data_IF_239133861131
#
_entry.id   IF_239133861131
#
_cell.length_a   1.000
_cell.length_b   1.000
_cell.length_c   1.000
_cell.angle_alpha   90.00
_cell.angle_beta   90.00
_cell.angle_gamma   90.00
#
_symmetry.space_group_name_H-M   'P 1'
#
loop_
_entity.id
_entity.type
_entity.pdbx_description
1 polymer ?
#
# COMPACT_ATOMS: atom_id res chain seq x y z
N UNK A 1 -14.83 42.91 1.87
CA UNK A 1 -15.57 42.06 2.65
C UNK A 1 -15.62 40.70 2.28
N UNK A 2 -14.67 39.84 2.23
CA UNK A 2 -14.37 38.66 1.40
C UNK A 2 -15.00 37.36 2.77
N UNK A 3 -16.48 37.08 2.26
CA UNK A 3 -16.96 36.17 3.09
C UNK A 3 -16.01 34.65 3.48
N UNK A 4 -14.31 35.50 4.78
CA UNK A 4 -14.21 33.63 5.15
C UNK A 4 -15.31 33.04 5.68
N UNK A 5 -16.01 32.16 5.12
CA UNK A 5 -16.61 30.89 5.64
C UNK A 5 -15.37 30.61 6.91
N UNK A 6 -16.57 30.39 8.24
CA UNK A 6 -15.47 29.63 9.19
C UNK A 6 -15.73 28.14 8.71
N UNK A 7 -15.16 27.63 9.17
CA UNK A 7 -14.73 26.42 9.26
C UNK A 7 -15.88 25.58 10.24
N UNK A 8 -16.53 24.84 9.64
CA UNK A 8 -17.65 24.01 10.49
C UNK A 8 -17.12 22.83 11.17
N UNK A 9 -16.67 23.23 12.85
CA UNK A 9 -16.53 22.62 13.81
C UNK A 9 -16.86 21.44 13.94
N UNK A 10 -18.15 21.23 13.22
CA UNK A 10 -18.85 19.51 13.49
C UNK A 10 -18.45 18.66 12.58
N UNK A 11 -17.90 19.47 11.55
CA UNK A 11 -17.09 18.52 10.50
C UNK A 11 -15.85 18.25 10.23
N UNK A 12 -15.22 18.44 11.22
CA UNK A 12 -13.63 18.03 11.67
C UNK A 12 -14.34 17.62 13.25
N UNK A 13 -14.97 16.78 14.00
CA UNK A 13 -14.91 16.73 15.41
C UNK A 13 -14.26 15.13 15.35
N UNK A 14 -14.05 14.50 14.31
CA UNK A 14 -12.77 13.30 14.15
C UNK A 14 -11.98 13.29 13.43
N UNK A 15 -10.79 14.74 13.14
CA UNK A 15 -10.01 15.06 12.28
C UNK A 15 -9.09 14.87 14.12
N UNK A 16 -8.87 13.67 14.13
CA UNK A 16 -7.93 13.30 15.40
C UNK A 16 -6.36 14.21 15.10
N UNK A 17 -6.06 14.18 13.60
CA UNK A 17 -4.83 14.39 12.92
C UNK A 17 -4.46 15.84 12.39
N UNK A 18 -5.90 16.64 12.34
CA UNK A 18 -6.07 17.84 11.53
C UNK A 18 -5.56 17.69 10.22
N UNK A 19 -5.42 16.58 9.39
CA UNK A 19 -5.46 16.50 8.60
C UNK A 19 -6.19 17.02 6.96
N UNK A 20 -7.36 16.75 7.51
CA UNK A 20 -8.94 16.98 6.34
C UNK A 20 -8.97 18.56 6.83
N UNK A 21 -8.80 19.17 8.18
CA UNK A 21 -9.08 20.68 7.82
C UNK A 21 -7.53 21.55 7.17
N UNK A 22 -6.74 20.30 7.36
CA UNK A 22 -4.98 20.99 6.45
C UNK A 22 -5.42 20.72 5.04
N UNK A 23 -5.89 19.57 4.42
CA UNK A 23 -6.21 19.36 3.28
C UNK A 23 -7.04 20.37 2.52
N UNK A 24 -8.54 21.20 3.54
CA UNK A 24 -9.14 21.98 2.67
C UNK A 24 -8.69 23.71 2.82
N UNK A 25 -7.93 23.59 3.76
CA UNK A 25 -7.50 25.02 4.07
C UNK A 25 -6.29 25.06 2.67
N UNK A 26 -5.16 23.76 2.36
CA UNK A 26 -4.40 23.31 1.39
C UNK A 26 -4.97 23.74 -0.08
N UNK A 27 -6.20 23.27 0.32
CA UNK A 27 -7.06 23.63 -1.47
C UNK A 27 -7.68 25.19 -1.74
N UNK A 28 -7.55 25.77 -0.26
CA UNK A 28 -7.68 27.06 -0.44
C UNK A 28 -6.61 28.34 -0.60
N UNK A 29 -5.47 27.75 -0.89
CA UNK A 29 -4.78 28.25 -0.77
C UNK A 29 -3.34 28.79 -2.60
N UNK A 30 -3.49 29.65 -3.07
CA UNK A 30 -2.66 29.10 -4.32
C UNK A 30 -1.35 28.79 -3.98
N UNK A 31 -0.58 27.80 -4.61
CA UNK A 31 0.36 26.86 -4.43
C UNK A 31 2.06 27.83 -4.63
N UNK A 32 2.07 29.01 -3.43
CA UNK A 32 3.03 29.29 -3.72
C UNK A 32 4.62 28.66 -3.84
N UNK A 33 5.50 28.71 -4.52
CA UNK A 33 6.50 27.59 -5.16
C UNK A 33 7.41 27.63 -3.57
N UNK A 34 7.93 26.49 -3.20
CA UNK A 34 8.76 26.14 -1.81
C UNK A 34 10.17 25.90 -2.31
N UNK A 35 10.67 27.07 -2.03
CA UNK A 35 12.30 26.76 -2.53
C UNK A 35 13.17 25.52 -2.22
N UNK A 36 13.55 24.70 -3.53
CA UNK A 36 14.30 23.59 -3.26
C UNK A 36 14.97 23.08 -2.04
N UNK A 37 15.70 24.12 -0.92
CA UNK A 37 16.14 23.91 -0.19
C UNK A 37 15.36 23.27 1.20
N UNK A 38 13.79 23.64 1.19
CA UNK A 38 13.01 22.79 2.09
C UNK A 38 12.89 21.36 1.77
N UNK A 39 13.22 20.82 0.56
CA UNK A 39 13.29 19.28 0.41
C UNK A 39 14.63 18.48 0.39
N UNK A 40 15.25 19.40 0.88
CA UNK A 40 16.90 18.42 0.85
C UNK A 40 16.89 17.97 2.16
N UNK A 41 16.13 18.18 3.25
CA UNK A 41 16.45 17.49 4.41
C UNK A 41 15.90 16.33 4.76
N UNK A 42 14.87 16.42 4.44
CA UNK A 42 13.73 14.82 3.97
C UNK A 42 14.63 13.75 3.14
N UNK A 43 14.95 14.46 1.73
CA UNK A 43 15.93 13.47 0.79
C UNK A 43 16.95 12.88 0.96
N UNK A 44 18.10 13.97 1.90
CA UNK A 44 19.08 13.54 2.13
C UNK A 44 18.79 12.31 3.34
N UNK A 45 17.97 12.35 4.53
CA UNK A 45 17.58 11.37 5.39
C UNK A 45 17.40 9.62 4.67
N UNK A 46 16.34 10.21 3.47
CA UNK A 46 16.03 8.64 3.01
C UNK A 46 17.19 7.96 2.37
N UNK A 47 17.83 9.13 1.72
CA UNK A 47 18.64 8.46 0.89
C UNK A 47 20.01 8.08 1.78
N UNK A 48 20.27 8.68 2.85
CA UNK A 48 21.25 8.32 4.26
C UNK A 48 20.63 6.34 4.53
N UNK A 49 19.40 6.89 4.63
CA UNK A 49 18.41 5.23 5.42
C UNK A 49 19.04 3.82 3.94
N UNK A 50 18.50 4.93 2.84
CA UNK A 50 18.31 3.77 1.53
C UNK A 50 19.94 3.24 1.27
N UNK A 51 20.72 3.58 1.64
CA UNK A 51 22.61 3.23 1.47
C UNK A 51 22.48 2.74 2.75
N UNK A 52 22.48 3.26 3.92
CA UNK A 52 22.48 2.21 5.29
C UNK A 52 21.71 0.97 4.38
N UNK A 53 20.54 0.53 4.32
CA UNK A 53 20.04 -0.38 3.86
C UNK A 53 20.57 -1.40 3.11
N UNK A 54 20.91 -0.72 1.99
CA UNK A 54 21.86 -1.65 1.17
C UNK A 54 22.95 -1.79 1.72
N UNK A 55 23.63 -1.35 2.53
CA UNK A 55 24.59 -1.75 2.88
C UNK A 55 24.73 -2.61 3.85
N UNK A 56 23.58 -2.70 4.70
CA UNK A 56 23.39 -4.15 5.40
C UNK A 56 22.96 -5.55 4.92
N UNK A 57 22.53 -5.18 3.56
CA UNK A 57 22.01 -6.29 2.93
C UNK A 57 23.12 -6.86 2.07
N UNK A 58 24.26 -6.32 1.60
CA UNK A 58 25.59 -6.32 1.06
C UNK A 58 26.31 -7.04 1.53
N UNK A 59 26.38 -6.76 3.19
CA UNK A 59 27.10 -7.22 4.07
C UNK A 59 26.71 -8.29 4.83
N UNK A 60 25.56 -8.22 5.12
CA UNK A 60 24.64 -9.40 6.21
C UNK A 60 23.45 -10.09 5.89
N UNK A 61 23.54 -10.23 4.12
CA UNK A 61 22.56 -10.80 3.24
C UNK A 61 21.04 -10.41 4.17
N UNK A 62 20.92 -9.74 5.03
CA UNK A 62 19.51 -8.92 5.29
C UNK A 62 18.52 -8.39 4.13
N UNK A 63 17.08 -9.09 3.62
CA UNK A 63 16.44 -8.38 2.65
C UNK A 63 16.72 -7.03 2.39
N UNK A 64 16.91 -6.38 1.80
CA UNK A 64 17.00 -5.05 1.42
C UNK A 64 16.06 -4.08 1.81
N UNK A 65 14.68 -4.63 1.41
CA UNK A 65 13.56 -3.67 1.85
C UNK A 65 13.47 -4.27 3.14
N UNK A 66 13.03 -5.36 3.62
CA UNK A 66 13.03 -5.40 5.47
C UNK A 66 14.06 -4.48 6.25
N UNK A 67 15.17 -4.71 5.84
CA UNK A 67 16.38 -3.43 6.22
C UNK A 67 15.58 -2.08 6.38
N UNK A 68 15.18 -1.41 4.97
CA UNK A 68 14.82 0.02 4.73
C UNK A 68 13.54 -0.12 5.47
N UNK A 69 12.54 -0.97 5.72
CA UNK A 69 11.61 -0.49 7.01
C UNK A 69 11.71 -0.87 7.71
N UNK A 70 12.78 -1.20 8.66
CA UNK A 70 13.13 -1.22 10.11
C UNK A 70 14.01 -0.03 10.12
N UNK A 71 14.81 -0.06 9.60
CA UNK A 71 15.66 1.75 9.52
C UNK A 71 14.61 2.45 9.17
N UNK A 72 13.65 3.29 8.91
CA UNK A 72 12.42 3.43 8.50
C UNK A 72 11.59 4.04 9.70
N UNK A 73 11.59 2.63 10.06
CA UNK A 73 10.27 2.38 11.93
C UNK A 73 11.76 2.78 12.79
N UNK A 74 12.48 3.10 12.89
CA UNK A 74 13.68 3.35 13.56
C UNK A 74 14.12 4.81 13.44
N UNK A 75 13.43 5.13 12.40
CA UNK A 75 13.81 6.44 12.32
C UNK A 75 12.39 7.63 11.82
N UNK A 76 11.21 6.66 13.08
CA UNK A 76 10.21 7.47 13.01
C UNK A 76 10.19 8.63 13.58
N UNK A 77 10.89 9.30 14.30
CA UNK A 77 10.78 10.23 15.33
C UNK A 77 11.04 11.68 14.43
N UNK A 78 12.09 10.97 12.95
CA UNK A 78 12.25 12.49 11.85
C UNK A 78 11.21 13.28 12.03
N UNK A 79 10.24 12.22 11.21
CA UNK A 79 8.86 12.08 10.66
C UNK A 79 8.17 13.26 11.62
N UNK A 80 8.65 13.98 12.86
CA UNK A 80 7.85 14.91 13.56
C UNK A 80 8.82 15.99 13.44
N UNK A 81 9.71 16.39 12.65
CA UNK A 81 10.45 17.40 12.56
C UNK A 81 9.36 17.80 11.31
N UNK A 82 9.14 19.12 11.18
CA UNK A 82 8.40 19.74 10.01
C UNK A 82 9.38 20.32 9.00
N UNK A 83 10.53 20.61 9.10
CA UNK A 83 11.61 20.35 8.51
C UNK A 83 12.03 19.52 7.17
N UNK A 84 11.65 18.24 7.63
CA UNK A 84 11.85 16.87 6.99
C UNK A 84 10.53 16.65 5.69
N UNK A 85 9.50 16.85 6.38
CA UNK A 85 8.10 16.54 6.32
C UNK A 85 7.85 16.94 4.39
N UNK A 86 8.81 17.82 3.81
CA UNK A 86 8.43 18.37 2.55
C UNK A 86 9.18 17.42 1.19
N UNK A 87 10.55 17.02 1.79
CA UNK A 87 11.33 15.93 1.05
C UNK A 87 10.82 14.21 1.38
N UNK A 88 10.56 14.30 2.44
CA UNK A 88 9.94 12.57 2.85
C UNK A 88 8.38 12.52 2.24
N UNK A 89 7.66 13.52 1.74
CA UNK A 89 6.37 13.40 1.46
C UNK A 89 6.66 13.34 -0.42
N UNK A 90 7.74 14.15 -0.96
CA UNK A 90 8.24 13.99 -2.28
C UNK A 90 8.80 12.48 -2.45
N UNK A 91 9.36 12.08 -1.60
CA UNK A 91 9.86 10.77 -1.94
C UNK A 91 8.68 9.35 -1.93
N UNK A 92 7.70 9.47 -0.62
CA UNK A 92 6.95 8.82 0.06
C UNK A 92 6.16 8.56 -1.62
N UNK A 93 5.55 9.77 -2.22
CA UNK A 93 4.59 10.01 -3.26
C UNK A 93 5.50 9.91 -5.02
N UNK A 94 6.61 10.67 -5.47
CA UNK A 94 7.35 10.72 -6.37
C UNK A 94 7.85 9.78 -6.42
N UNK A 95 8.82 9.66 -5.94
CA UNK A 95 10.43 8.77 -6.03
C UNK A 95 9.48 6.89 -5.90
N UNK A 96 8.85 6.71 -5.01
CA UNK A 96 8.05 5.59 -4.91
C UNK A 96 7.46 4.85 -6.20
N UNK A 97 6.28 5.82 -6.66
CA UNK A 97 5.72 5.60 -8.28
C UNK A 97 6.74 5.89 -9.18
N UNK A 98 7.63 6.80 -8.99
CA UNK A 98 9.16 6.65 -9.97
C UNK A 98 9.85 4.80 -10.42
N UNK A 99 9.99 4.87 -9.06
CA UNK A 99 10.64 3.38 -8.50
C UNK A 99 9.23 2.08 -9.29
N UNK A 100 8.03 2.22 -8.73
CA UNK A 100 7.36 1.18 -9.76
C UNK A 100 6.98 1.25 -10.82
N UNK A 101 7.07 2.49 -11.40
CA UNK A 101 7.14 2.37 -13.07
C UNK A 101 8.22 2.07 -13.76
N UNK A 102 9.55 2.39 -13.02
CA UNK A 102 10.51 1.94 -13.36
C UNK A 102 10.70 0.08 -13.21
N UNK A 103 10.03 -0.81 -12.36
CA UNK A 103 10.11 -1.78 -11.89
C UNK A 103 8.89 -1.98 -13.02
N UNK A 104 7.95 -1.74 -13.21
CA UNK A 104 7.13 -1.99 -14.39
C UNK A 104 7.74 -2.20 -15.83
N UNK A 105 8.55 -1.05 -15.79
CA UNK A 105 9.86 -1.43 -17.15
C UNK A 105 10.42 -2.50 -17.55
N UNK A 106 10.94 -3.07 -16.31
CA UNK A 106 11.83 -4.23 -16.11
C UNK A 106 10.71 -5.66 -16.34
N UNK A 107 9.40 -5.28 -15.77
CA UNK A 107 8.53 -6.31 -15.99
C UNK A 107 7.96 -5.70 -17.11
N UNK A 108 8.22 -7.47 -18.24
CA UNK A 108 7.62 -7.29 -19.65
C UNK A 108 6.36 -7.65 -19.52
N UNK A 109 5.46 -6.97 -20.68
CA UNK A 109 4.87 -7.33 -20.62
C UNK A 109 4.30 -9.25 -21.07
N UNK A 110 5.44 -9.69 -21.84
CA UNK A 110 5.43 -11.37 -22.15
C UNK A 110 5.57 -11.80 -20.66
N UNK A 111 6.26 -11.27 -19.57
CA UNK A 111 6.16 -12.37 -18.35
C UNK A 111 4.84 -12.27 -17.40
N UNK A 112 4.58 -10.98 -17.81
CA UNK A 112 2.71 -10.91 -18.00
C UNK A 112 2.06 -11.97 -18.28
N UNK A 113 2.12 -11.95 -19.72
CA UNK A 113 1.15 -13.05 -20.67
C UNK A 113 2.08 -14.69 -20.11
N UNK A 114 3.10 -14.83 -19.76
CA UNK A 114 3.73 -15.91 -19.54
C UNK A 114 3.14 -16.36 -17.94
N UNK A 115 2.87 -15.67 -17.50
CA UNK A 115 2.13 -16.07 -15.73
C UNK A 115 1.00 -17.35 -16.33
N UNK A 116 0.87 -17.62 -17.56
CA UNK A 116 -0.17 -18.53 -17.60
C UNK A 116 -1.54 -18.64 -17.09
N UNK A 117 -2.42 -19.51 -17.52
CA UNK A 117 -3.40 -19.43 -17.32
C UNK A 117 -4.10 -19.83 -15.99
N UNK A 118 -3.35 -20.91 -15.66
CA UNK A 118 -3.19 -21.63 -14.28
C UNK A 118 -2.94 -20.50 -12.88
N UNK A 119 -1.74 -19.94 -13.29
CA UNK A 119 -1.73 -19.22 -11.77
C UNK A 119 -2.71 -17.91 -12.07
N UNK A 120 -2.81 -17.19 -13.05
CA UNK A 120 -4.29 -16.41 -13.23
C UNK A 120 -5.08 -16.84 -12.73
N UNK A 121 -5.93 -17.78 -13.01
CA UNK A 121 -7.20 -18.37 -12.24
C UNK A 121 -7.35 -18.55 -11.01
N UNK A 122 -5.84 -19.47 -10.52
CA UNK A 122 -5.61 -19.20 -9.19
C UNK A 122 -5.50 -18.08 -8.24
N UNK A 123 -4.92 -17.27 -8.97
CA UNK A 123 -5.45 -15.62 -8.32
C UNK A 123 -6.74 -15.15 -8.18
N UNK A 124 -7.15 -15.04 -9.55
CA UNK A 124 -8.53 -15.06 -9.66
C UNK A 124 -9.82 -15.32 -8.28
N UNK A 125 -9.61 -16.72 -8.05
CA UNK A 125 -10.09 -17.65 -7.37
C UNK A 125 -9.72 -17.11 -6.09
N UNK A 126 -8.47 -17.01 -5.13
CA UNK A 126 -7.98 -16.20 -4.05
C UNK A 126 -8.37 -14.88 -3.82
N UNK A 127 -8.47 -14.20 -4.93
CA UNK A 127 -9.33 -12.81 -4.64
C UNK A 127 -10.78 -12.72 -4.81
N UNK A 128 -11.46 -13.73 -5.33
CA UNK A 128 -13.00 -14.07 -5.24
C UNK A 128 -13.56 -14.27 -3.78
N UNK A 129 -12.63 -15.58 -3.54
CA UNK A 129 -12.79 -16.39 -2.12
C UNK A 129 -12.51 -15.14 -0.61
N UNK A 130 -11.33 -14.06 -0.93
CA UNK A 130 -11.11 -13.65 -0.30
C UNK A 130 -12.57 -12.42 0.25
N UNK A 131 -13.08 -11.60 -1.23
CA UNK A 131 -13.86 -10.76 -1.12
C UNK A 131 -15.27 -11.53 -0.47
N UNK A 132 -15.86 -12.70 -1.08
CA UNK A 132 -16.91 -13.31 -0.61
C UNK A 132 -16.42 -14.16 1.01
N UNK A 133 -16.04 -14.20 1.49
CA UNK A 133 -15.55 -14.61 2.64
C UNK A 133 -15.60 -12.88 3.97
N UNK A 134 -14.95 -11.62 3.23
CA UNK A 134 -15.11 -10.57 3.90
C UNK A 134 -16.55 -10.10 3.32
N UNK A 135 -17.95 -10.23 2.78
CA UNK A 135 -18.88 -10.28 2.75
C UNK A 135 -19.34 -11.03 3.49
N UNK A 136 -19.09 -12.41 3.29
CA UNK A 136 -19.86 -13.55 4.54
C UNK A 136 -19.58 -13.05 6.09
N UNK A 137 -18.31 -12.72 6.15
CA UNK A 137 -18.26 -11.86 7.58
C UNK A 137 -18.75 -10.58 8.28
N UNK A 138 -19.08 -10.31 7.19
CA UNK A 138 -19.60 -8.63 6.66
C UNK A 138 -21.33 -9.00 7.86
N UNK A 139 -21.60 -10.21 7.08
CA UNK A 139 -23.01 -10.69 7.08
C UNK A 139 -23.55 -11.46 8.57
N UNK A 140 -21.95 -12.26 9.01
CA UNK A 140 -22.45 -12.84 9.86
C UNK A 140 -22.07 -11.82 11.71
N UNK A 141 -21.24 -11.13 11.27
CA UNK A 141 -21.66 -10.11 12.37
C UNK A 141 -22.07 -8.80 12.00
N UNK A 142 -23.73 -8.96 11.61
CA UNK A 142 -24.35 -8.16 11.14
C UNK A 142 -24.13 -6.37 11.25
N UNK A 143 -22.71 -6.56 10.07
CA UNK A 143 -22.20 -4.76 9.43
C UNK A 143 -22.86 -5.29 8.14
N UNK A 144 -23.03 -4.15 7.42
CA UNK A 144 -23.72 -3.55 6.07
C UNK A 144 -22.35 -4.42 5.25
N UNK A 145 -23.59 -4.52 3.96
CA UNK A 145 -22.55 -5.23 2.75
C UNK A 145 -21.36 -3.86 1.89
N UNK A 146 -21.57 -2.88 2.54
CA UNK A 146 -20.71 -1.82 2.32
C UNK A 146 -19.17 -2.35 2.88
N UNK A 147 -19.30 -2.73 4.44
CA UNK A 147 -18.32 -2.52 5.06
C UNK A 147 -17.57 -4.08 4.68
N UNK A 148 -18.04 -4.73 4.05
CA UNK A 148 -17.49 -6.15 3.54
C UNK A 148 -17.00 -6.11 2.02
N UNK A 149 -17.66 -5.46 1.37
CA UNK A 149 -17.07 -4.42 0.22
C UNK A 149 -15.83 -3.88 0.41
N UNK A 150 -15.69 -2.71 1.28
CA UNK A 150 -14.43 -2.48 1.92
C UNK A 150 -13.38 -3.12 2.27
N UNK A 151 -13.93 -3.84 3.27
CA UNK A 151 -12.87 -4.73 3.85
C UNK A 151 -12.17 -6.04 2.50
N UNK A 152 -13.23 -6.71 1.98
CA UNK A 152 -12.73 -7.46 0.92
C UNK A 152 -11.90 -7.42 -0.23
N UNK A 153 -12.48 -6.27 -0.49
CA UNK A 153 -11.89 -5.45 -2.11
C UNK A 153 -10.43 -4.80 -1.66
N UNK A 154 -10.50 -4.14 -0.25
CA UNK A 154 -9.51 -3.70 0.03
C UNK A 154 -8.12 -4.87 0.51
N UNK A 155 -8.66 -6.07 0.85
CA UNK A 155 -7.77 -7.46 1.25
C UNK A 155 -7.61 -8.08 -0.31
N UNK A 156 -8.65 -8.27 -1.41
CA UNK A 156 -8.42 -9.00 -2.04
C UNK A 156 -7.23 -8.49 -3.24
N UNK A 157 -7.19 -6.51 -3.51
CA UNK A 157 -6.56 -6.25 -4.71
C UNK A 157 -5.11 -5.66 -3.53
N UNK A 158 -4.96 -4.19 -3.30
CA UNK A 158 -3.42 -4.14 -3.20
C UNK A 158 -3.78 -3.23 -1.53
N UNK A 159 -4.67 -3.22 -0.31
CA UNK A 159 -4.73 -2.53 0.61
C UNK A 159 -5.21 -1.25 1.05
N UNK A 160 -4.26 -0.67 1.39
CA UNK A 160 -4.96 1.09 1.44
C UNK A 160 -5.44 1.52 0.27
N UNK A 161 -4.99 1.44 -0.96
CA UNK A 161 -5.38 2.31 -2.15
C UNK A 161 -6.72 1.83 -2.42
N UNK A 162 -7.13 0.31 -2.60
CA UNK A 162 -8.24 -0.21 -3.09
C UNK A 162 -9.29 0.00 -1.73
N UNK A 163 -8.74 0.29 -1.09
CA UNK A 163 -9.80 0.96 0.49
C UNK A 163 -10.15 2.37 0.03
N UNK A 164 -9.38 3.28 -0.29
CA UNK A 164 -8.98 4.55 -0.80
C UNK A 164 -10.48 4.70 -1.73
N UNK A 165 -9.89 3.95 -2.79
CA UNK A 165 -11.36 3.86 -3.93
C UNK A 165 -12.29 3.75 -3.67
N UNK A 166 -12.57 2.29 -2.84
CA UNK A 166 -14.01 1.72 -2.69
C UNK A 166 -14.46 2.61 -1.56
N UNK A 167 -13.87 3.30 -0.70
CA UNK A 167 -14.52 4.61 0.53
C UNK A 167 -15.04 5.72 -0.62
N UNK A 168 -14.18 6.38 -1.33
CA UNK A 168 -14.66 7.38 -2.48
C UNK A 168 -16.07 7.05 -3.42
N UNK A 169 -16.06 5.90 -3.76
CA UNK A 169 -17.17 5.57 -4.58
C UNK A 169 -18.48 5.39 -3.81
N UNK A 170 -18.07 4.44 -2.37
CA UNK A 170 -19.43 3.86 -1.87
C UNK A 170 -20.02 5.31 -0.94
N UNK A 171 -18.95 6.25 -0.28
CA UNK A 171 -19.00 7.52 0.49
C UNK A 171 -19.45 7.08 1.65
N UNK A 172 -19.58 8.16 2.38
CA UNK A 172 -19.49 8.36 4.10
C UNK A 172 -21.09 8.25 4.77
N UNK A 173 -21.86 7.94 3.62
CA UNK A 173 -23.31 7.62 4.12
C UNK A 173 -23.64 5.97 4.55
N UNK A 174 -23.06 5.50 3.82
CA UNK A 174 -22.73 3.79 3.94
C UNK A 174 -21.65 3.44 4.61
N UNK A 175 -20.65 3.97 4.48
CA UNK A 175 -19.29 3.53 5.32
C UNK A 175 -18.52 4.55 6.51
N UNK A 176 -19.04 3.83 7.71
CA UNK A 176 -18.28 5.03 8.37
C UNK A 176 -16.93 5.20 8.72
N UNK A 177 -16.04 6.46 8.87
CA UNK A 177 -14.99 6.84 9.06
C UNK A 177 -13.81 5.78 9.61
N UNK A 178 -15.01 5.58 11.17
CA UNK A 178 -13.87 4.56 12.04
C UNK A 178 -13.56 2.70 10.95
N UNK A 179 -14.87 2.77 10.57
CA UNK A 179 -14.83 1.31 9.47
C UNK A 179 -13.25 1.08 8.83
N UNK A 180 -13.73 2.60 7.88
CA UNK A 180 -12.41 2.71 7.47
C UNK A 180 -11.03 2.87 8.21
N UNK A 181 -11.03 3.73 8.68
CA UNK A 181 -9.97 3.40 9.34
C UNK A 181 -9.30 2.08 10.30
N UNK A 182 -10.42 1.50 10.95
CA UNK A 182 -10.00 0.29 11.30
C UNK A 182 -9.89 -1.22 10.20
N UNK A 183 -10.41 -0.77 8.81
CA UNK A 183 -9.54 -2.16 7.66
C UNK A 183 -8.41 -1.35 7.53
N UNK A 184 -7.94 -0.10 7.63
CA UNK A 184 -5.99 0.19 6.55
C UNK A 184 -5.30 0.08 7.86
N UNK A 185 -5.89 -0.22 9.37
CA UNK A 185 -5.30 -0.42 10.04
C UNK A 185 -4.80 -1.93 10.42
N UNK A 186 -5.81 -2.34 10.46
CA UNK A 186 -5.75 -4.54 10.46
C UNK A 186 -5.23 -4.78 9.06
N UNK A 187 -5.52 -4.11 8.35
CA UNK A 187 -4.80 -4.59 6.74
C UNK A 187 -2.89 -4.25 6.82
N UNK A 188 -3.21 -3.26 7.31
CA UNK A 188 -1.19 -2.55 7.54
C UNK A 188 -0.89 -3.79 8.76
N UNK A 189 -1.32 -3.94 9.68
CA UNK A 189 -0.77 -4.94 10.55
C UNK A 189 -1.05 -6.48 9.74
N UNK A 190 -1.35 -7.19 9.17
CA UNK A 190 -1.80 -8.28 9.00
C UNK A 190 -0.59 -8.38 7.42
N UNK A 191 -0.80 -7.23 6.89
CA UNK A 191 0.38 -6.95 5.76
C UNK A 191 2.11 -7.03 6.28
N UNK A 192 2.16 -6.03 7.55
CA UNK A 192 3.16 -6.11 8.36
C UNK A 192 3.69 -7.50 8.43
N UNK A 193 3.02 -8.42 9.21
CA UNK A 193 3.29 -9.38 9.84
C UNK A 193 3.25 -10.67 8.64
N UNK A 194 2.42 -10.81 7.38
CA UNK A 194 2.82 -11.27 6.26
C UNK A 194 4.21 -11.27 5.74
N UNK A 195 4.58 -9.92 5.75
CA UNK A 195 5.82 -9.59 4.98
C UNK A 195 7.15 -10.03 6.29
N UNK A 196 7.02 -10.45 7.80
CA UNK A 196 8.16 -10.72 8.01
C UNK A 196 7.99 -12.59 8.32
N UNK A 197 6.93 -13.29 8.05
CA UNK A 197 6.42 -14.55 7.78
C UNK A 197 6.86 -15.40 7.19
N UNK A 198 5.92 -14.96 5.96
CA UNK A 198 6.08 -15.71 4.44
C UNK A 198 7.23 -15.95 3.75
N UNK A 199 8.39 -15.21 3.67
CA UNK A 199 9.86 -15.49 3.44
C UNK A 199 9.78 -16.53 3.63
N UNK A 200 10.05 -17.18 5.13
CA UNK A 200 10.60 -18.02 6.20
C UNK A 200 9.75 -18.96 5.94
N UNK A 201 8.39 -18.91 5.80
CA UNK A 201 7.68 -19.92 5.51
C UNK A 201 7.37 -20.55 4.36
N UNK A 202 7.96 -20.04 3.04
CA UNK A 202 7.92 -20.62 1.83
C UNK A 202 9.00 -21.25 1.77
N UNK A 203 10.14 -21.09 2.18
CA UNK A 203 11.18 -21.74 2.67
C UNK A 203 11.22 -23.07 3.21
N UNK A 204 10.47 -23.07 4.52
CA UNK A 204 10.26 -24.50 5.25
C UNK A 204 9.39 -25.50 4.49
N UNK A 205 8.48 -24.97 3.75
CA UNK A 205 7.71 -25.62 3.04
C UNK A 205 8.34 -25.88 1.69
N UNK A 206 8.82 -25.98 1.59
CA UNK A 206 9.80 -25.97 0.31
C UNK A 206 9.81 -25.47 -1.02
N UNK A 207 8.75 -24.31 -1.34
CA UNK A 207 8.50 -24.13 -2.38
C UNK A 207 9.67 -23.27 -3.08
N UNK A 208 9.16 -23.77 -4.52
CA UNK A 208 10.10 -23.01 -5.60
C UNK A 208 9.73 -21.94 -5.91
N UNK A 209 10.81 -20.70 -6.73
CA UNK A 209 11.07 -19.45 -6.40
C UNK A 209 9.64 -18.77 -6.99
N UNK A 210 8.72 -19.60 -7.91
CA UNK A 210 7.69 -19.23 -8.80
C UNK A 210 6.85 -19.07 -7.93
N UNK A 211 6.38 -20.60 -7.03
CA UNK A 211 5.72 -20.47 -5.74
C UNK A 211 5.44 -19.57 -4.72
N UNK A 212 6.78 -19.21 -4.38
CA UNK A 212 7.40 -18.47 -3.33
C UNK A 212 6.67 -16.95 -3.59
N UNK A 213 7.15 -16.68 -5.12
CA UNK A 213 6.75 -15.40 -5.58
C UNK A 213 5.36 -15.25 -5.83
N UNK A 214 4.44 -16.39 -6.03
CA UNK A 214 3.44 -16.74 -6.20
C UNK A 214 2.58 -16.00 -4.71
N UNK A 215 3.02 -17.02 -4.18
CA UNK A 215 2.77 -16.67 -2.34
C UNK A 215 2.56 -14.97 -2.21
N UNK A 216 3.86 -14.56 -1.65
CA UNK A 216 3.71 -13.19 -1.27
C UNK A 216 3.17 -12.09 -2.16
N UNK A 217 3.09 -12.79 -3.44
CA UNK A 217 2.65 -11.51 -4.28
C UNK A 217 0.99 -11.87 -4.25
N UNK A 218 0.75 -12.80 -4.26
CA UNK A 218 -1.19 -13.06 -4.20
C UNK A 218 -1.46 -12.65 -2.76
N UNK A 219 -0.84 -12.84 -1.32
CA UNK A 219 -1.47 -12.79 -0.08
C UNK A 219 -0.71 -11.26 0.74
N UNK A 220 0.53 -10.59 0.26
CA UNK A 220 0.96 -9.31 0.83
C UNK A 220 -0.23 -8.26 0.40
N UNK A 221 -0.59 -7.01 1.20
CA UNK A 221 -1.75 -6.36 0.75
C UNK A 221 -0.54 -5.00 0.52
N UNK A 222 0.24 -4.84 0.72
CA UNK A 222 1.01 -3.76 0.25
C UNK A 222 1.76 -3.68 -1.21
N UNK A 223 2.30 -3.24 -1.99
CA UNK A 223 2.77 -3.35 -2.93
C UNK A 223 3.86 -3.34 -2.99
N UNK A 224 4.51 -2.71 -2.22
CA UNK A 224 6.01 -2.15 -1.91
C UNK A 224 6.74 -3.66 -0.94
N UNK A 225 5.82 -3.90 -0.08
CA UNK A 225 6.30 -5.07 1.17
C UNK A 225 6.02 -6.92 -0.31
N UNK A 226 5.21 -6.70 -0.72
CA UNK A 226 4.92 -8.21 -1.76
C UNK A 226 6.01 -8.18 -2.54
N UNK A 227 6.72 -6.77 -3.01
CA UNK A 227 7.73 -7.17 -4.05
C UNK A 227 9.25 -7.67 -3.08
N UNK A 228 9.06 -6.64 -2.17
CA UNK A 228 10.20 -6.72 -1.31
C UNK A 228 10.52 -8.05 -0.59
N UNK A 229 8.97 -8.67 -0.19
CA UNK A 229 9.08 -10.42 0.34
C UNK A 229 9.73 -11.39 -0.45
N UNK A 230 9.21 -10.79 -2.00
CA UNK A 230 9.85 -12.12 -3.03
C UNK A 230 11.17 -11.63 -3.07
N UNK A 231 11.63 -10.50 -3.43
CA UNK A 231 13.12 -10.35 -3.66
C UNK A 231 14.16 -10.88 -1.93
N UNK A 232 13.55 -10.84 -1.23
CA UNK A 232 13.85 -11.35 0.25
C UNK A 232 14.21 -13.06 -0.07
N UNK A 233 13.67 -13.77 -0.96
CA UNK A 233 13.38 -14.98 -1.30
C UNK A 233 14.78 -15.30 -2.33
N UNK A 234 14.29 -14.77 -3.68
CA UNK A 234 15.24 -14.67 -4.72
C UNK A 234 15.24 -13.23 -5.64
N UNK A 235 15.30 -12.94 -6.86
CA UNK A 235 15.40 -12.20 -7.88
C UNK A 235 14.23 -13.09 -8.68
N UNK A 236 14.17 -14.11 -8.68
CA UNK A 236 13.00 -14.63 -9.47
C UNK A 236 11.97 -14.65 -8.74
N UNK A 237 12.09 -14.95 -7.31
CA UNK A 237 10.69 -15.18 -6.53
C UNK A 237 10.25 -13.24 -6.86
N UNK A 238 11.02 -12.48 -6.72
CA UNK A 238 10.79 -10.93 -6.60
C UNK A 238 10.05 -10.65 -8.11
N UNK A 239 10.60 -11.19 -9.06
CA UNK A 239 9.68 -11.11 -10.18
C UNK A 239 8.51 -11.11 -10.69
N UNK A 240 8.30 -12.29 -10.27
CA UNK A 240 7.16 -13.25 -10.29
C UNK A 240 6.32 -12.40 -9.01
N UNK A 241 6.70 -12.63 -7.88
CA UNK A 241 5.79 -11.41 -6.90
C UNK A 241 5.17 -9.74 -7.53
N UNK A 242 6.25 -9.70 -8.57
CA UNK A 242 5.78 -8.27 -8.83
C UNK A 242 4.27 -8.65 -10.20
N UNK A 243 4.72 -9.28 -11.13
CA UNK A 243 4.32 -9.68 -12.07
C UNK A 243 2.78 -10.48 -11.24
N UNK A 244 2.36 -10.65 -10.20
CA UNK A 244 1.09 -11.20 -9.20
C UNK A 244 0.37 -9.68 -9.05
N UNK A 245 1.43 -8.89 -8.07
CA UNK A 245 0.96 -7.98 -7.78
C UNK A 245 0.23 -6.92 -8.49
N UNK A 246 1.22 -6.90 -9.78
CA UNK A 246 0.68 -5.66 -10.50
C UNK A 246 -0.56 -5.99 -11.15
N UNK A 247 -1.07 -7.21 -11.47
CA UNK A 247 -1.79 -8.09 -11.95
C UNK A 247 -2.82 -7.69 -11.15
N UNK A 248 -3.06 -8.00 -9.77
CA UNK A 248 -4.14 -7.75 -8.53
C UNK A 248 -4.48 -6.28 -8.94
N UNK A 249 -3.39 -5.23 -9.27
CA UNK A 249 -3.81 -3.66 -8.88
C UNK A 249 -4.38 -3.45 -10.30
N UNK A 250 -4.19 -3.86 -11.50
CA UNK A 250 -4.89 -3.72 -12.66
C UNK A 250 -6.25 -4.19 -12.42
N UNK A 251 -6.64 -5.27 -11.93
CA UNK A 251 -8.21 -5.34 -11.41
C UNK A 251 -8.90 -4.34 -10.57
N UNK A 252 -8.13 -3.38 -10.41
CA UNK A 252 -8.65 -2.48 -8.97
C UNK A 252 -10.04 -1.81 -10.09
N UNK A 253 -9.91 -1.07 -10.75
CA UNK A 253 -10.26 -0.51 -12.00
C UNK A 253 -11.77 -1.57 -12.69
N UNK A 254 -11.98 -2.54 -12.90
CA UNK A 254 -13.23 -2.94 -12.59
C UNK A 254 -14.29 -3.18 -11.68
N UNK A 255 -13.43 -3.66 -10.55
CA UNK A 255 -14.00 -3.55 -9.40
C UNK A 255 -14.16 -2.65 -8.83
N UNK A 256 -14.17 -1.23 -8.72
CA UNK A 256 -14.56 -0.11 -8.79
C UNK A 256 -15.58 0.17 -9.66
N UNK A 257 -16.00 0.30 -11.24
CA UNK A 257 -16.58 0.15 -11.72
C UNK A 257 -18.01 -0.76 -11.24
N UNK A 258 -17.92 -2.18 -10.90
CA UNK A 258 -18.55 -2.60 -10.27
C UNK A 258 -19.43 -2.20 -9.15
N UNK A 259 -18.76 -1.96 -8.11
CA UNK A 259 -19.44 -0.82 -7.00
C UNK A 259 -19.65 0.12 -7.37
N UNK A 260 -19.76 0.86 -8.30
CA UNK A 260 -20.37 2.15 -8.54
C UNK A 260 -21.89 1.77 -9.28
N UNK A 261 -21.92 0.85 -9.86
CA UNK A 261 -23.28 0.47 -10.51
C UNK A 261 -24.42 0.05 -9.76
#
# INVERSE_FOLDING_TARGET
>A
MTGQRRPDFDAYAGDLFGEMMLADTAASRPAARKPLSRFIPGLAIAAIASAAAAWLAQNYGVPVILAGLLIGLALNFVAGDPRTHDGLDSVSRHGLRAGIVLLGFQVTAMQVAAMGAVPFAGLALVMAAALVAALMAARLTRQSPAVGLLAGGATAICGASAALALYGVIGRERLEQAQFTLTLVVLAAASAIALVTYPPLTQMLGFNEAQAGFLVGASIHDVAQAIGAGFAVSDAAGAQATVVKLTRVALLAPLVTLAAL
#
